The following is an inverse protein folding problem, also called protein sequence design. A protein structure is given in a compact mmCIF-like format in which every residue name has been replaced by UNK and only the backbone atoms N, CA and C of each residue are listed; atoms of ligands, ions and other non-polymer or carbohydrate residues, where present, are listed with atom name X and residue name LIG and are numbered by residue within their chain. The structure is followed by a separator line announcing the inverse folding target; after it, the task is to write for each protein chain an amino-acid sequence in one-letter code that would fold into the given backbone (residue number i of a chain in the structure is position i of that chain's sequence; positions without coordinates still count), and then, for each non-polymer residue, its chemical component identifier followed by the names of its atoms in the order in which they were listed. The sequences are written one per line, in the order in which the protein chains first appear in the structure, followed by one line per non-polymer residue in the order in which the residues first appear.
data_IF_277846736720
#
_entry.id   IF_277846736720
#
_cell.length_a   1.000
_cell.length_b   1.000
_cell.length_c   1.000
_cell.angle_alpha   90.00
_cell.angle_beta   90.00
_cell.angle_gamma   90.00
#
_symmetry.space_group_name_H-M   'P 1'
#
loop_
_entity.id
_entity.type
_entity.pdbx_description
1 polymer ?
#
# COMPACT_ATOMS: atom_id res chain seq x y z
N UNK A 1 65.61 -4.97 -59.51
CA UNK A 1 64.61 -3.92 -59.86
C UNK A 1 62.98 -4.60 -59.59
N UNK A 2 62.73 -3.47 -58.75
CA UNK A 2 61.32 -3.28 -58.68
C UNK A 2 60.10 -3.86 -57.73
N UNK A 3 59.89 -3.95 -56.56
CA UNK A 3 58.58 -4.39 -55.97
C UNK A 3 57.54 -4.42 -56.42
N UNK A 4 56.20 -4.90 -55.98
CA UNK A 4 54.99 -4.61 -55.42
C UNK A 4 54.40 -5.70 -54.42
N UNK A 5 54.55 -4.97 -53.16
CA UNK A 5 53.89 -6.12 -51.96
C UNK A 5 52.35 -5.41 -52.58
N UNK A 6 51.38 -6.20 -52.21
CA UNK A 6 49.64 -6.02 -52.00
C UNK A 6 49.46 -6.15 -50.51
N UNK A 7 49.22 -5.72 -49.67
CA UNK A 7 48.62 -5.22 -48.17
C UNK A 7 47.32 -5.18 -48.38
N UNK A 8 46.55 -5.71 -48.60
CA UNK A 8 44.72 -5.57 -48.08
C UNK A 8 44.62 -5.35 -46.60
N UNK A 9 44.32 -3.90 -46.42
CA UNK A 9 43.68 -3.17 -45.20
C UNK A 9 41.97 -3.51 -45.06
N UNK A 10 41.94 -4.36 -44.44
CA UNK A 10 40.55 -4.57 -44.18
C UNK A 10 39.90 -3.25 -42.89
N UNK A 11 39.49 -2.09 -43.42
CA UNK A 11 38.68 -1.39 -42.25
C UNK A 11 37.26 -1.82 -41.97
N UNK A 12 37.46 -2.99 -40.97
CA UNK A 12 36.23 -3.36 -40.34
C UNK A 12 35.72 -2.43 -39.43
N UNK A 13 34.09 -1.41 -40.26
CA UNK A 13 33.74 -0.27 -39.51
C UNK A 13 33.08 -0.79 -38.50
N UNK A 14 32.84 -1.45 -37.17
CA UNK A 14 31.53 -1.54 -36.25
C UNK A 14 30.96 -0.70 -35.97
N UNK A 15 29.86 -0.67 -36.51
CA UNK A 15 28.87 0.39 -36.45
C UNK A 15 27.88 0.06 -34.87
N UNK A 16 27.99 0.46 -33.85
CA UNK A 16 27.57 0.78 -32.74
C UNK A 16 26.13 1.53 -32.60
N UNK A 17 25.37 0.93 -33.19
CA UNK A 17 24.09 0.79 -32.94
C UNK A 17 23.61 1.22 -31.04
N UNK A 18 24.14 2.79 -31.08
CA UNK A 18 23.29 3.19 -30.25
C UNK A 18 22.11 2.82 -29.90
N UNK A 19 21.74 1.84 -29.07
CA UNK A 19 20.21 0.96 -28.50
C UNK A 19 19.78 2.46 -27.66
N UNK A 20 18.77 3.23 -27.69
CA UNK A 20 18.69 4.23 -26.96
C UNK A 20 17.92 3.40 -25.60
N UNK A 21 18.71 3.33 -24.88
CA UNK A 21 18.12 3.49 -23.39
C UNK A 21 17.00 4.25 -22.98
N UNK A 22 15.89 3.47 -23.18
CA UNK A 22 14.83 4.11 -22.15
C UNK A 22 15.52 4.40 -20.67
N UNK A 23 15.55 5.82 -21.03
CA UNK A 23 16.14 6.49 -19.30
C UNK A 23 14.93 6.03 -18.44
N UNK A 24 14.49 4.43 -18.07
CA UNK A 24 13.88 4.72 -16.75
C UNK A 24 13.71 5.97 -15.66
N UNK A 25 13.15 6.79 -15.59
CA UNK A 25 12.24 8.08 -15.11
C UNK A 25 12.20 7.71 -13.73
N UNK A 26 13.24 7.05 -13.11
CA UNK A 26 12.93 7.09 -11.49
C UNK A 26 11.46 8.32 -11.01
N UNK A 27 10.86 7.62 -10.02
CA UNK A 27 10.08 8.10 -9.17
C UNK A 27 10.62 9.84 -8.86
N UNK A 28 9.06 10.97 -8.61
CA UNK A 28 9.92 12.07 -8.24
C UNK A 28 9.08 12.14 -6.70
N UNK A 29 9.80 12.81 -6.40
CA UNK A 29 9.64 13.47 -5.04
C UNK A 29 9.76 14.97 -4.73
N UNK A 30 8.50 15.66 -4.42
CA UNK A 30 9.03 17.03 -3.75
C UNK A 30 8.30 17.62 -2.64
N UNK A 31 9.22 18.56 -2.00
CA UNK A 31 8.29 18.86 -0.77
C UNK A 31 8.20 20.44 -0.97
N UNK A 32 7.27 20.87 -0.68
CA UNK A 32 6.83 22.31 -0.85
C UNK A 32 6.62 22.87 0.94
N UNK A 33 7.41 23.79 1.36
CA UNK A 33 7.22 24.72 2.44
C UNK A 33 6.55 25.46 2.82
N UNK A 34 5.67 26.04 1.79
CA UNK A 34 4.95 26.99 1.89
C UNK A 34 3.27 26.15 2.19
N UNK A 35 3.11 25.63 1.73
CA UNK A 35 1.43 24.81 1.48
C UNK A 35 2.12 23.71 2.50
N UNK A 36 3.28 22.79 3.29
CA UNK A 36 3.42 21.92 3.97
C UNK A 36 3.06 20.53 3.53
N UNK A 37 3.17 20.25 1.56
CA UNK A 37 2.98 19.35 0.62
C UNK A 37 3.87 18.42 0.46
N UNK A 38 4.33 17.45 0.95
CA UNK A 38 4.89 16.33 -0.07
C UNK A 38 3.96 15.99 -1.08
N UNK A 39 5.06 15.45 -2.32
CA UNK A 39 4.52 15.01 -3.76
C UNK A 39 5.36 13.52 -3.32
N UNK A 40 4.85 12.69 -3.71
CA UNK A 40 5.35 12.17 -4.79
C UNK A 40 4.72 11.07 -5.91
N UNK A 41 5.11 10.63 -7.20
CA UNK A 41 4.86 10.40 -8.30
C UNK A 41 5.20 9.01 -8.91
N UNK A 42 4.68 8.36 -9.19
CA UNK A 42 5.17 6.92 -9.80
C UNK A 42 6.30 7.52 -11.19
N UNK A 43 7.22 6.36 -11.37
CA UNK A 43 7.95 6.83 -12.36
C UNK A 43 6.48 5.56 -13.91
N UNK A 44 7.20 5.98 -14.61
CA UNK A 44 6.46 5.12 -15.92
C UNK A 44 7.17 3.85 -16.53
N UNK A 45 6.16 2.83 -16.16
CA UNK A 45 6.58 1.93 -15.93
C UNK A 45 6.43 0.83 -14.76
N UNK A 46 6.36 1.86 -13.41
CA UNK A 46 6.37 1.39 -12.21
C UNK A 46 4.92 1.01 -11.31
N UNK A 47 4.91 0.15 -10.89
CA UNK A 47 3.80 -1.05 -10.30
C UNK A 47 3.95 -0.64 -8.62
N UNK A 48 4.65 -0.24 -8.21
CA UNK A 48 4.59 -0.21 -6.48
C UNK A 48 5.85 1.44 -6.23
N UNK A 49 5.12 1.90 -4.91
CA UNK A 49 6.07 2.89 -4.62
C UNK A 49 5.35 2.61 -3.07
N UNK A 50 6.91 3.03 -2.31
CA UNK A 50 6.19 2.98 -0.78
C UNK A 50 6.56 4.33 -0.57
N UNK A 51 6.15 4.85 0.90
CA UNK A 51 5.91 5.86 1.83
C UNK A 51 6.45 6.17 3.25
N UNK A 52 7.57 6.31 3.44
CA UNK A 52 7.28 5.98 5.48
C UNK A 52 7.28 6.87 5.82
N UNK A 53 7.36 6.81 6.91
CA UNK A 53 8.00 7.57 8.45
C UNK A 53 9.24 7.44 8.64
N UNK A 54 10.19 8.31 8.98
CA UNK A 54 11.72 8.15 9.75
C UNK A 54 12.22 9.53 10.23
N UNK A 55 13.09 9.86 9.68
CA UNK A 55 13.42 10.95 10.33
C UNK A 55 13.24 11.85 9.37
N UNK A 56 13.19 11.63 8.26
CA UNK A 56 12.16 12.38 7.38
C UNK A 56 11.20 11.39 6.09
N UNK A 57 10.48 12.15 6.19
CA UNK A 57 9.44 11.45 4.79
C UNK A 57 10.31 10.77 3.84
N UNK A 58 9.77 9.35 3.55
CA UNK A 58 10.67 8.75 2.51
C UNK A 58 9.88 8.07 1.56
N UNK A 59 10.60 7.78 0.48
CA UNK A 59 9.76 7.11 -0.68
C UNK A 59 10.88 6.30 -1.40
N UNK A 60 10.09 5.09 -1.66
CA UNK A 60 11.24 4.02 -2.35
C UNK A 60 10.39 3.15 -3.36
N UNK A 61 10.81 2.54 -4.23
CA UNK A 61 10.00 2.02 -5.85
C UNK A 61 10.81 0.87 -5.80
N UNK A 62 9.60 0.10 -5.59
CA UNK A 62 10.20 -1.52 -5.31
C UNK A 62 10.51 -1.93 -4.12
N UNK A 63 10.53 -0.68 -3.31
CA UNK A 63 11.18 -1.27 -1.92
C UNK A 63 12.67 -1.46 -1.65
N UNK A 64 13.30 -1.28 -3.06
CA UNK A 64 14.79 -1.11 -3.17
C UNK A 64 15.58 -0.34 -2.25
N UNK A 65 15.10 0.74 -2.37
CA UNK A 65 16.02 2.06 -1.56
C UNK A 65 15.15 3.32 -1.53
N UNK A 66 14.85 3.65 -0.19
CA UNK A 66 14.48 4.96 0.54
C UNK A 66 15.08 6.09 0.13
N UNK A 67 14.49 6.94 -0.23
CA UNK A 67 15.47 8.53 -0.29
C UNK A 67 14.46 9.30 0.34
N UNK A 68 15.05 10.47 0.77
CA UNK A 68 14.18 11.61 1.52
C UNK A 68 13.70 12.26 0.60
N UNK A 69 12.55 13.12 1.09
CA UNK A 69 11.65 13.89 -0.34
C UNK A 69 11.47 15.12 0.10
N UNK A 70 13.11 15.73 -0.12
CA UNK A 70 13.50 16.92 0.35
C UNK A 70 13.58 17.03 1.96
N UNK A 71 12.73 18.10 2.56
CA UNK A 71 13.43 18.47 4.11
C UNK A 71 11.96 17.68 4.37
N UNK A 72 10.72 17.18 4.21
CA UNK A 72 9.78 17.12 4.63
C UNK A 72 10.22 15.85 5.69
N UNK A 73 9.47 16.11 6.60
CA UNK A 73 8.94 15.69 8.44
C UNK A 73 7.83 15.08 8.37
N UNK A 74 7.28 14.00 9.47
CA UNK A 74 6.07 14.06 9.93
C UNK A 74 5.53 15.68 10.26
N UNK A 75 5.87 16.04 11.46
CA UNK A 75 6.20 17.19 11.67
C UNK A 75 5.85 18.92 11.22
N UNK A 76 6.94 18.17 9.75
CA UNK A 76 6.69 19.34 9.13
C UNK A 76 5.47 19.62 7.73
N UNK A 77 4.63 18.53 7.42
CA UNK A 77 3.98 18.00 6.26
C UNK A 77 2.43 17.70 7.18
N UNK A 78 1.59 18.68 6.63
CA UNK A 78 0.23 18.67 6.84
C UNK A 78 -0.37 18.06 5.72
N UNK A 79 0.21 17.58 4.43
CA UNK A 79 -0.08 16.79 3.18
C UNK A 79 0.77 15.69 2.28
N UNK A 80 0.42 14.65 2.56
CA UNK A 80 1.23 14.12 1.50
C UNK A 80 0.06 13.52 0.01
N UNK A 81 0.78 13.41 -1.14
CA UNK A 81 0.01 13.30 -2.32
C UNK A 81 0.86 12.35 -2.77
N UNK A 82 0.66 11.77 -3.23
CA UNK A 82 0.71 10.24 -4.05
C UNK A 82 0.48 10.12 -5.28
N UNK A 83 0.76 10.20 -6.35
CA UNK A 83 0.58 9.88 -7.77
C UNK A 83 0.84 9.33 -8.77
N UNK A 84 -0.02 8.80 -9.95
CA UNK A 84 0.00 7.93 -10.98
C UNK A 84 1.20 8.65 -11.51
N UNK A 85 1.51 7.58 -12.83
CA UNK A 85 2.21 8.45 -13.89
C UNK A 85 1.33 9.10 -15.03
N UNK A 86 1.98 9.85 -15.48
CA UNK A 86 0.91 11.25 -16.41
C UNK A 86 1.30 10.21 -17.92
N UNK A 87 0.30 10.47 -18.73
CA UNK A 87 0.13 10.03 -19.88
C UNK A 87 0.43 8.95 -20.60
N UNK A 88 0.62 7.57 -19.88
CA UNK A 88 -0.37 6.50 -19.80
C UNK A 88 -1.19 5.90 -19.09
N UNK A 89 -1.34 4.76 -20.11
CA UNK A 89 -2.83 4.00 -19.35
C UNK A 89 -2.26 3.27 -18.08
N UNK A 90 -2.35 3.53 -16.54
CA UNK A 90 -2.14 3.83 -15.75
C UNK A 90 -2.02 1.47 -15.76
N UNK A 91 -0.94 1.25 -15.27
CA UNK A 91 -1.04 -0.64 -15.03
C UNK A 91 -1.48 -0.43 -13.37
N UNK A 92 -2.10 -1.70 -13.25
CA UNK A 92 -2.12 -1.64 -11.63
C UNK A 92 -0.96 -1.46 -10.50
N UNK A 93 -1.38 -0.55 -9.78
CA UNK A 93 -0.22 0.41 -9.12
C UNK A 93 -0.66 -0.31 -7.40
N UNK A 94 0.67 -0.20 -6.81
CA UNK A 94 0.58 -0.45 -5.43
C UNK A 94 1.61 0.45 -4.60
N UNK A 95 0.16 1.37 -3.83
CA UNK A 95 0.72 2.36 -3.09
C UNK A 95 1.06 1.92 -1.49
N UNK A 96 2.07 2.04 -1.10
CA UNK A 96 1.93 1.22 0.33
C UNK A 96 2.79 2.53 1.59
N UNK A 97 1.71 2.38 2.63
CA UNK A 97 2.18 3.24 3.52
C UNK A 97 3.11 2.40 4.62
N UNK A 98 3.84 3.04 5.02
CA UNK A 98 5.05 1.92 5.74
C UNK A 98 5.11 2.59 7.09
N UNK A 99 4.62 1.81 8.46
CA UNK A 99 4.84 2.74 9.92
C UNK A 99 5.88 1.82 11.00
N UNK A 100 6.52 0.71 10.46
CA UNK A 100 7.24 -0.07 10.93
C UNK A 100 8.38 0.34 11.26
N UNK A 101 9.07 1.23 10.62
CA UNK A 101 10.44 2.11 11.28
C UNK A 101 10.52 3.20 11.54
N UNK A 102 9.85 3.99 11.16
CA UNK A 102 9.29 5.67 11.87
C UNK A 102 8.64 5.90 12.94
N UNK A 103 7.54 4.88 13.39
CA UNK A 103 6.62 5.72 14.24
C UNK A 103 5.31 5.46 13.44
N UNK A 104 4.30 5.72 13.59
CA UNK A 104 2.83 6.28 13.55
C UNK A 104 2.86 7.06 12.99
N UNK A 105 2.34 7.30 11.58
CA UNK A 105 1.91 8.73 10.92
C UNK A 105 0.50 9.83 11.55
N UNK A 106 -0.25 8.82 12.48
CA UNK A 106 -1.72 9.59 13.25
C UNK A 106 -0.91 9.93 14.03
N UNK A 107 -0.01 9.48 14.68
CA UNK A 107 0.68 9.83 16.32
C UNK A 107 1.30 10.74 15.95
N UNK A 108 2.64 10.49 15.01
CA UNK A 108 3.32 11.65 14.87
C UNK A 108 2.71 13.26 14.39
N UNK A 109 1.79 13.22 13.75
CA UNK A 109 1.04 14.26 13.18
C UNK A 109 -0.31 14.11 13.11
N UNK A 110 -1.08 14.62 13.87
CA UNK A 110 -2.22 14.44 13.97
C UNK A 110 -2.87 15.25 12.60
N UNK A 111 -2.46 15.93 11.53
CA UNK A 111 -3.10 16.41 10.72
C UNK A 111 -2.42 15.90 9.65
N UNK A 112 -1.72 15.40 9.66
CA UNK A 112 -0.88 14.85 8.37
C UNK A 112 -1.81 13.79 7.41
N UNK A 113 -2.51 14.06 6.27
CA UNK A 113 -3.20 13.76 5.50
C UNK A 113 -2.61 12.95 3.85
N UNK A 114 -2.47 11.74 3.61
CA UNK A 114 -2.40 10.94 2.59
C UNK A 114 -3.73 11.19 1.45
N UNK A 115 -3.29 11.36 0.14
CA UNK A 115 -4.13 11.43 -1.11
C UNK A 115 -3.65 11.18 -2.12
N UNK A 116 -4.08 9.32 -2.43
CA UNK A 116 -3.43 8.43 -3.55
C UNK A 116 -4.49 9.04 -4.63
N UNK A 117 -3.71 9.56 -5.43
CA UNK A 117 -4.32 9.60 -7.01
C UNK A 117 -3.85 8.70 -7.88
N UNK A 118 -4.31 6.93 -7.79
CA UNK A 118 -3.65 6.43 -8.68
C UNK A 118 -5.20 5.95 -9.87
N UNK A 119 -4.75 5.08 -10.39
CA UNK A 119 -5.54 4.51 -11.71
C UNK A 119 -6.58 3.92 -11.02
N UNK A 120 -7.16 2.57 -11.92
CA UNK A 120 -8.46 1.72 -11.40
C UNK A 120 -7.89 0.83 -11.18
N UNK A 121 -8.47 0.17 -9.94
CA UNK A 121 -8.05 -1.53 -9.79
C UNK A 121 -6.42 -1.73 -8.94
N UNK A 122 -6.16 -0.24 -8.09
CA UNK A 122 -5.02 -0.18 -7.13
C UNK A 122 -4.98 -0.78 -6.26
N UNK A 123 -3.98 -1.46 -5.63
CA UNK A 123 -3.83 -1.56 -4.12
C UNK A 123 -3.13 -0.62 -3.50
N UNK A 124 -4.00 0.17 -2.20
CA UNK A 124 -3.30 0.34 -1.21
C UNK A 124 -2.98 -0.67 -0.03
N UNK A 125 -1.63 -0.55 0.52
CA UNK A 125 -1.01 -1.79 1.53
C UNK A 125 -1.04 -0.54 2.33
N UNK A 126 -0.81 -0.80 3.95
CA UNK A 126 -0.80 -0.35 5.14
C UNK A 126 0.04 -0.91 5.56
N UNK A 127 1.11 -0.91 6.61
CA UNK A 127 2.03 -1.64 7.37
C UNK A 127 2.18 -0.96 8.46
N UNK A 128 1.54 -1.71 9.51
CA UNK A 128 1.58 -1.00 10.61
C UNK A 128 2.89 -1.49 11.57
N UNK A 129 3.13 -1.11 13.04
CA UNK A 129 3.82 -1.09 13.90
C UNK A 129 4.16 -2.49 14.46
N UNK A 130 4.57 -1.97 16.06
CA UNK A 130 4.25 -3.28 16.60
C UNK A 130 3.98 -2.68 18.20
N UNK A 131 2.99 -1.83 17.56
CA UNK A 131 1.61 -1.22 18.68
C UNK A 131 0.66 -1.76 18.49
N UNK A 132 -0.34 -1.74 19.94
CA UNK A 132 -1.67 -1.81 19.29
C UNK A 132 -2.32 -0.83 18.33
N UNK A 133 -2.77 -1.30 17.57
CA UNK A 133 -2.96 -0.23 16.17
C UNK A 133 -5.16 -0.41 16.35
N UNK A 134 -5.34 0.61 16.06
CA UNK A 134 -6.51 0.85 15.97
C UNK A 134 -7.35 1.37 14.32
N UNK A 135 -7.73 0.77 13.48
CA UNK A 135 -8.08 1.22 12.12
C UNK A 135 -9.78 0.90 11.88
N UNK A 136 -9.93 2.38 11.01
CA UNK A 136 -11.45 2.22 10.68
C UNK A 136 -10.95 2.33 8.79
N UNK A 137 -11.96 1.54 8.05
CA UNK A 137 -11.91 1.40 7.00
C UNK A 137 -13.26 1.65 6.64
N UNK A 138 -13.43 2.67 5.69
CA UNK A 138 -14.45 3.23 4.66
C UNK A 138 -14.51 3.38 3.45
N UNK A 139 -16.12 3.89 2.94
CA UNK A 139 -16.29 4.24 1.74
C UNK A 139 -15.70 5.70 1.79
N UNK A 140 -15.65 6.43 0.91
CA UNK A 140 -15.32 7.82 0.77
C UNK A 140 -16.51 7.88 0.54
N UNK A 141 -17.07 9.38 1.04
CA UNK A 141 -18.15 10.33 0.72
C UNK A 141 -17.99 11.48 0.02
N UNK A 142 -18.43 11.59 -1.31
CA UNK A 142 -18.76 12.51 -2.04
C UNK A 142 -19.12 12.46 -3.65
N UNK A 143 -17.49 13.92 -4.33
CA UNK A 143 -17.40 13.43 -5.35
C UNK A 143 -16.24 12.59 -6.02
N UNK A 144 -15.39 12.24 -4.81
CA UNK A 144 -13.85 10.99 -4.98
C UNK A 144 -14.98 9.61 -4.62
N UNK A 145 -15.09 8.45 -5.56
CA UNK A 145 -14.70 7.23 -5.09
C UNK A 145 -14.22 6.53 -4.63
N UNK A 146 -13.59 5.77 -3.97
CA UNK A 146 -12.61 5.15 -2.62
C UNK A 146 -12.89 4.92 -1.67
N UNK A 147 -11.10 4.20 -1.10
CA UNK A 147 -10.90 4.14 0.27
C UNK A 147 -10.85 5.59 1.16
N UNK A 148 -11.61 5.15 1.89
CA UNK A 148 -11.00 6.33 3.20
C UNK A 148 -10.73 5.53 4.49
N UNK A 149 -9.58 5.62 4.79
CA UNK A 149 -8.97 5.15 5.78
C UNK A 149 -8.48 6.09 7.23
N UNK A 150 -9.43 6.03 8.43
CA UNK A 150 -8.64 6.60 9.76
C UNK A 150 -7.66 5.34 10.46
N UNK A 151 -6.50 5.88 10.66
CA UNK A 151 -5.64 4.82 11.00
C UNK A 151 -5.33 5.12 12.55
N UNK A 152 -6.40 5.29 13.42
CA UNK A 152 -6.11 5.55 14.79
C UNK A 152 -7.44 5.77 14.99
N UNK A 153 -8.58 5.41 14.19
CA UNK A 153 -10.16 5.29 14.90
C UNK A 153 -10.45 6.62 16.15
N UNK A 154 -9.77 8.13 15.38
CA UNK A 154 -10.18 9.04 16.13
C UNK A 154 -11.67 9.80 15.55
N UNK A 155 -12.15 9.12 14.20
CA UNK A 155 -12.97 9.86 13.76
C UNK A 155 -12.77 11.09 12.55
N UNK A 156 -11.44 11.23 12.06
CA UNK A 156 -10.85 11.78 11.31
C UNK A 156 -10.31 10.94 9.96
N UNK A 157 -9.85 11.21 9.09
CA UNK A 157 -9.17 10.39 7.71
C UNK A 157 -8.18 10.82 7.50
N UNK A 158 -7.04 9.91 7.95
CA UNK A 158 -5.76 10.06 7.41
C UNK A 158 -5.52 9.63 5.84
N UNK A 159 -6.41 8.90 5.37
CA UNK A 159 -6.18 8.65 4.21
C UNK A 159 -6.66 8.18 3.25
N UNK A 160 -6.98 9.36 1.95
CA UNK A 160 -8.03 8.97 0.87
C UNK A 160 -7.43 8.48 -0.60
N UNK A 161 -7.93 7.20 -1.20
CA UNK A 161 -7.44 6.89 -2.48
C UNK A 161 -8.22 7.21 -3.39
N UNK A 162 -8.34 7.87 -4.48
CA UNK A 162 -9.24 7.40 -5.54
C UNK A 162 -8.99 6.06 -6.36
N UNK A 163 -9.66 5.02 -6.33
CA UNK A 163 -10.05 4.19 -6.94
C UNK A 163 -11.06 3.64 -7.80
N UNK A 164 -11.18 2.80 -8.31
CA UNK A 164 -12.47 1.83 -8.56
C UNK A 164 -13.18 1.08 -7.91
N UNK A 165 -14.40 0.44 -8.62
CA UNK A 165 -14.86 -1.02 -6.89
C UNK A 165 -14.15 -1.94 -7.03
N UNK A 166 -13.04 -2.11 -7.91
CA UNK A 166 -12.20 -3.62 -7.60
C UNK A 166 -11.21 -3.54 -7.33
N UNK A 167 -10.60 -2.62 -6.34
CA UNK A 167 -9.44 -2.09 -5.42
C UNK A 167 -9.19 -2.61 -4.29
N UNK A 168 -8.57 -2.79 -4.06
CA UNK A 168 -7.93 -3.70 -2.55
C UNK A 168 -7.26 -2.68 -1.77
N UNK A 169 -7.92 -2.84 -0.47
CA UNK A 169 -7.07 -2.15 0.65
C UNK A 169 -6.63 -3.47 1.66
N UNK A 170 -4.96 -3.68 1.97
CA UNK A 170 -4.37 -4.22 2.67
C UNK A 170 -4.18 -3.34 3.81
N UNK A 171 -4.49 -4.34 4.92
CA UNK A 171 -3.60 -3.83 6.23
C UNK A 171 -3.04 -4.79 6.55
N UNK A 172 -1.85 -4.79 7.19
CA UNK A 172 -1.01 -5.42 8.09
C UNK A 172 -1.09 -5.11 9.37
N UNK A 173 -1.48 -5.34 10.67
CA UNK A 173 -1.33 -4.50 12.33
C UNK A 173 -0.17 -4.66 12.41
N UNK A 174 0.79 -5.63 12.14
CA UNK A 174 2.17 -5.61 12.51
C UNK A 174 2.53 -6.77 13.96
N UNK A 175 2.53 -5.74 14.75
CA UNK A 175 2.72 -6.55 16.12
C UNK A 175 1.86 -6.12 17.24
N UNK A 176 0.88 -6.76 18.17
CA UNK A 176 -0.01 -5.51 18.92
C UNK A 176 -1.29 -6.62 19.36
N UNK A 177 -2.26 -6.30 19.54
CA UNK A 177 -3.80 -6.66 19.72
C UNK A 177 -4.65 -5.43 18.68
N UNK A 178 -4.33 -5.79 17.73
CA UNK A 178 -4.77 -4.84 16.59
C UNK A 178 -6.19 -4.70 16.17
N UNK A 179 -7.21 -3.84 16.10
CA UNK A 179 -8.23 -3.85 15.77
C UNK A 179 -8.88 -2.58 14.23
N UNK A 180 -8.97 -4.39 13.39
CA UNK A 180 -9.10 -3.46 12.02
C UNK A 180 -10.67 -3.60 11.98
N UNK A 181 -11.18 -2.64 11.68
CA UNK A 181 -12.73 -2.33 11.03
C UNK A 181 -13.08 -2.00 9.89
N UNK A 182 -13.85 -2.60 9.17
CA UNK A 182 -14.09 -2.63 7.86
C UNK A 182 -15.18 -2.92 7.49
N UNK A 183 -16.31 -2.84 8.72
CA UNK A 183 -17.71 -3.45 8.34
C UNK A 183 -18.56 -2.16 8.20
N UNK A 184 -17.94 -0.92 7.37
CA UNK A 184 -18.25 0.15 6.70
C UNK A 184 -17.97 0.18 5.13
N UNK A 185 -16.97 -0.66 4.98
CA UNK A 185 -16.66 -1.03 3.54
C UNK A 185 -17.67 -1.72 2.75
N UNK A 186 -17.86 -0.70 1.30
CA UNK A 186 -18.77 -1.60 0.62
C UNK A 186 -17.80 -1.29 -0.93
N UNK A 187 -17.51 -0.94 -1.82
CA UNK A 187 -17.09 -0.12 -2.52
C UNK A 187 -15.46 -0.96 -2.93
N UNK A 188 -14.40 -1.69 -1.98
CA UNK A 188 -13.53 -2.05 -2.48
C UNK A 188 -13.60 -3.92 -1.33
N UNK A 189 -12.91 -4.44 -1.67
CA UNK A 189 -12.14 -5.48 -0.97
C UNK A 189 -11.20 -5.06 0.08
N UNK A 190 -11.01 -5.93 1.03
CA UNK A 190 -10.03 -6.10 2.12
C UNK A 190 -9.32 -6.98 2.11
N UNK A 191 -8.11 -7.01 2.20
CA UNK A 191 -6.95 -7.96 3.25
C UNK A 191 -6.67 -7.67 4.48
N UNK A 192 -7.15 -8.57 5.57
CA UNK A 192 -6.92 -7.91 6.90
C UNK A 192 -5.59 -9.11 7.74
N UNK A 193 -4.72 -8.30 7.25
CA UNK A 193 -3.70 -9.46 8.71
C UNK A 193 -3.73 -8.86 9.79
N UNK A 194 -3.65 -9.89 10.43
CA UNK A 194 -3.06 -9.25 12.09
C UNK A 194 -1.62 -9.06 12.25
N UNK A 195 -1.29 -10.19 11.91
CA UNK A 195 0.44 -10.53 12.33
C UNK A 195 0.36 -10.90 14.00
N UNK A 196 1.20 -10.55 14.75
CA UNK A 196 1.60 -10.90 15.66
C UNK A 196 0.60 -10.14 16.93
N UNK A 197 -0.40 -10.71 17.50
CA UNK A 197 -0.99 -10.25 18.12
C UNK A 197 -2.24 -11.01 18.71
N UNK A 198 -3.21 -10.68 19.79
CA UNK A 198 -4.87 -10.89 19.78
C UNK A 198 -5.39 -10.25 18.96
N UNK A 199 -5.65 -10.21 17.36
CA UNK A 199 -5.79 -9.36 16.79
C UNK A 199 -7.59 -9.46 16.70
N UNK A 200 -8.19 -8.28 16.13
CA UNK A 200 -10.01 -8.29 16.22
C UNK A 200 -10.21 -7.73 14.48
N UNK A 201 -10.53 -8.55 13.76
CA UNK A 201 -10.51 -8.50 12.50
C UNK A 201 -11.95 -8.28 11.73
N UNK A 202 -12.29 -7.37 11.32
CA UNK A 202 -13.68 -7.26 11.09
C UNK A 202 -14.20 -7.18 9.61
N UNK A 203 -14.70 -7.66 8.89
CA UNK A 203 -15.26 -7.75 7.41
C UNK A 203 -15.95 -6.72 6.97
N UNK A 204 -15.91 -6.06 5.49
CA UNK A 204 -16.57 -5.19 4.69
C UNK A 204 -17.55 -6.47 4.33
N UNK A 205 -18.39 -5.52 3.13
CA UNK A 205 -19.77 -6.43 2.44
C UNK A 205 -19.10 -6.69 0.89
N UNK A 206 -18.24 -6.80 1.16
CA UNK A 206 -17.19 -7.15 -0.60
C UNK A 206 -16.41 -8.83 0.03
N UNK A 207 -16.61 -9.35 -1.03
CA UNK A 207 -15.54 -10.39 -1.01
C UNK A 207 -13.91 -10.24 -0.30
N UNK A 208 -13.59 -10.82 1.03
CA UNK A 208 -12.59 -10.34 1.72
C UNK A 208 -11.45 -11.46 2.01
N UNK A 209 -10.60 -11.38 2.48
CA UNK A 209 -9.18 -11.94 2.91
C UNK A 209 -8.84 -11.55 4.13
N UNK A 210 -8.93 -12.24 5.06
CA UNK A 210 -8.14 -12.71 6.44
C UNK A 210 -7.07 -13.80 6.73
N UNK A 211 -6.36 -13.33 7.26
CA UNK A 211 -5.25 -13.73 8.36
C UNK A 211 -4.75 -13.55 9.79
N UNK A 212 -5.33 -13.77 10.07
CA UNK A 212 -5.14 -13.16 11.80
C UNK A 212 -3.86 -14.06 12.37
N UNK A 213 -3.31 -14.50 12.45
CA UNK A 213 -1.92 -14.86 12.86
C UNK A 213 -1.46 -15.68 13.57
N UNK A 214 -0.17 -15.57 14.36
CA UNK A 214 -0.12 -16.37 15.65
C UNK A 214 -1.11 -15.34 16.87
N UNK A 215 -1.21 -16.13 17.50
CA UNK A 215 -1.45 -15.99 18.93
C UNK A 215 -3.52 -16.05 18.76
N UNK A 216 -4.06 -15.17 20.00
CA UNK A 216 -5.94 -15.33 19.64
C UNK A 216 -6.66 -14.34 19.07
N UNK A 217 -6.57 -14.73 17.99
CA UNK A 217 -7.56 -13.68 16.98
C UNK A 217 -9.31 -13.82 17.06
N UNK A 218 -9.78 -12.88 16.96
CA UNK A 218 -11.05 -12.55 16.64
C UNK A 218 -11.46 -12.32 14.87
N UNK A 219 -11.90 -12.73 14.23
CA UNK A 219 -12.87 -12.36 12.87
C UNK A 219 -14.33 -12.32 12.71
N UNK A 220 -14.61 -11.59 12.10
CA UNK A 220 -15.88 -11.80 12.11
C UNK A 220 -16.00 -11.27 10.14
N UNK A 221 -16.93 -12.35 9.81
CA UNK A 221 -16.99 -12.08 7.91
C UNK A 221 -18.12 -12.21 7.61
N UNK A 222 -19.13 -12.58 8.64
CA UNK A 222 -20.32 -12.97 8.44
C UNK A 222 -21.49 -11.58 7.94
N UNK A 223 -21.27 -11.60 6.05
CA UNK A 223 -21.95 -10.73 5.59
C UNK A 223 -23.01 -11.38 4.26
N UNK A 224 -23.17 -12.72 4.05
CA UNK A 224 -23.52 -13.10 3.25
C UNK A 224 -22.83 -13.46 1.77
N UNK A 225 -21.32 -12.82 1.85
CA UNK A 225 -20.31 -13.38 0.67
C UNK A 225 -20.04 -14.50 1.35
N UNK A 226 -18.62 -14.77 0.09
CA UNK A 226 -17.94 -15.62 0.24
C UNK A 226 -16.23 -14.79 0.32
N UNK A 227 -15.63 -15.61 1.86
CA UNK A 227 -14.63 -15.05 1.69
C UNK A 227 -13.56 -16.31 2.39
N UNK A 228 -12.23 -15.77 2.29
CA UNK A 228 -10.94 -16.63 2.59
C UNK A 228 -10.70 -16.19 4.03
N UNK A 229 -11.00 -17.22 4.40
CA UNK A 229 -10.56 -16.64 6.45
C UNK A 229 -9.09 -17.51 6.83
N UNK A 230 -8.11 -17.02 7.02
CA UNK A 230 -7.36 -18.19 7.68
C UNK A 230 -7.20 -17.64 9.37
N UNK A 231 -7.16 -18.30 10.49
CA UNK A 231 -7.23 -17.75 11.88
C UNK A 231 -5.87 -17.54 12.09
N UNK A 232 -5.21 -18.58 11.80
CA UNK A 232 -3.66 -19.15 11.78
C UNK A 232 -3.21 -20.36 12.52
N UNK A 233 -2.57 -19.71 14.03
CA UNK A 233 -1.89 -20.93 15.05
C UNK A 233 -2.28 -20.24 16.59
N UNK A 234 -2.72 -20.96 17.22
CA UNK A 234 -3.34 -20.83 18.54
C UNK A 234 -4.39 -21.45 18.39
N UNK A 235 -6.05 -20.63 19.38
CA UNK A 235 -7.20 -20.71 19.59
C UNK A 235 -7.84 -19.91 19.04
N UNK A 236 -8.67 -19.83 17.38
CA UNK A 236 -8.95 -18.52 16.62
C UNK A 236 -10.29 -18.30 17.08
N UNK A 237 -11.17 -17.65 17.10
CA UNK A 237 -12.86 -17.12 17.56
C UNK A 237 -13.32 -16.51 16.06
N UNK A 238 -14.38 -16.86 15.97
CA UNK A 238 -14.88 -15.89 14.67
C UNK A 238 -16.52 -16.12 14.83
N UNK A 239 -16.83 -15.56 13.49
CA UNK A 239 -18.27 -15.29 13.07
C UNK A 239 -18.57 -15.20 11.13
N UNK A 240 -19.02 -16.70 11.06
CA UNK A 240 -18.94 -17.07 9.60
C UNK A 240 -20.13 -17.21 8.92
N UNK A 241 -20.26 -17.35 7.32
CA UNK A 241 -21.60 -17.68 6.38
C UNK A 241 -21.27 -19.19 6.44
N UNK A 242 -22.49 -19.90 6.97
CA UNK A 242 -22.44 -21.67 6.86
C UNK A 242 -22.16 -21.85 6.02
N UNK A 243 -21.26 -22.69 5.44
CA UNK A 243 -21.23 -23.54 3.70
C UNK A 243 -21.34 -22.36 2.62
N UNK A 244 -20.31 -20.87 2.97
CA UNK A 244 -20.50 -20.33 1.77
C UNK A 244 -18.37 -19.52 2.20
N UNK A 245 -18.16 -19.45 3.55
CA UNK A 245 -17.03 -19.03 3.77
C UNK A 245 -15.51 -20.24 3.79
N UNK A 246 -14.43 -19.96 2.99
CA UNK A 246 -13.28 -20.83 3.07
C UNK A 246 -12.99 -20.83 4.68
N UNK A 247 -12.41 -21.68 5.59
CA UNK A 247 -12.33 -21.65 6.97
C UNK A 247 -11.13 -22.36 7.21
N UNK A 248 -9.99 -21.83 7.59
CA UNK A 248 -8.48 -22.50 7.66
C UNK A 248 -8.04 -22.08 9.17
N UNK A 249 -7.78 -22.98 9.87
CA UNK A 249 -6.92 -22.94 11.08
C UNK A 249 -8.17 -21.82 12.38
N UNK A 250 -9.58 -22.39 11.86
CA UNK A 250 -10.56 -21.46 12.82
C UNK A 250 -10.90 -22.80 13.91
N UNK A 251 -10.37 -22.58 15.52
CA UNK A 251 -10.94 -23.68 16.09
C UNK A 251 -12.39 -23.43 16.49
N UNK A 252 -12.89 -22.73 16.89
CA UNK A 252 -13.79 -22.17 17.42
C UNK A 252 -14.99 -21.52 16.22
N UNK A 253 -15.82 -21.73 15.01
CA UNK A 253 -16.86 -21.14 14.21
C UNK A 253 -17.77 -20.72 15.05
N UNK A 254 -18.50 -19.60 14.74
CA UNK A 254 -19.75 -19.22 15.07
C UNK A 254 -20.57 -19.37 13.55
N UNK A 255 -21.83 -19.78 13.50
CA UNK A 255 -22.84 -19.47 12.19
C UNK A 255 -23.69 -18.73 12.52
#
# INVERSE_FOLDING_TARGET
MNSRILLGALVGATALVAIPSAADAAATCSYSPSTRTMTATYSAGDSALTVRNGQFLQISENGVSFRNCGAATAANTDSVVVRGPSGQGAAQQTTTIDERSGGDFAESNPKLHFTVFTGTNDRLVIREGGFLDAMHLMDQSGLALGPAIDLDYDGDIDIRMTTGSDSIVQVNGGGGADFIDATSVRTYHTVQVGEAGNDALLGGHLSDSFDGGPDQDTIRAKDGIAESVKGGTQVDDGTFDFNLDQLNSIERPGF
#
